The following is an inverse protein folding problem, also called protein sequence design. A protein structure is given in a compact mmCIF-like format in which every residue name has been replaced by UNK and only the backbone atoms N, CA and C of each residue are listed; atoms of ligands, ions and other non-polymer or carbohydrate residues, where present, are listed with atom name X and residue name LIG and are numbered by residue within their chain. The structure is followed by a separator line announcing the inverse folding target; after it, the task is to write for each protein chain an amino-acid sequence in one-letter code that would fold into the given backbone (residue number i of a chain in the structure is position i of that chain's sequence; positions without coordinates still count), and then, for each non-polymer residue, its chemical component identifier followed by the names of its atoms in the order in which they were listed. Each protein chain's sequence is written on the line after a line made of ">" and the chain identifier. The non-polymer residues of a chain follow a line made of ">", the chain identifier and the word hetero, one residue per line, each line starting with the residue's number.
data_IF_317369251573
#
_entry.id   IF_317369251573
#
_cell.length_a   1.000
_cell.length_b   1.000
_cell.length_c   1.000
_cell.angle_alpha   90.00
_cell.angle_beta   90.00
_cell.angle_gamma   90.00
#
_symmetry.space_group_name_H-M   'P 1'
#
loop_
_entity.id
_entity.type
_entity.pdbx_description
1 polymer ?
#
# COMPACT_ATOMS: atom_id res chain seq x y z
N UNK A 1 5.36 1.62 10.65
CA UNK A 1 4.14 1.40 9.92
C UNK A 1 2.82 1.82 10.55
N UNK A 2 2.13 2.25 9.78
CA UNK A 2 0.33 1.89 10.49
C UNK A 2 0.59 -0.39 10.87
N UNK A 3 -0.34 -0.29 11.21
CA UNK A 3 -0.88 -1.70 11.75
C UNK A 3 -1.26 -2.62 10.84
N UNK A 4 -0.63 -3.62 10.13
CA UNK A 4 -1.27 -4.65 9.09
C UNK A 4 -2.94 -4.79 9.43
N UNK A 5 -3.51 -4.65 10.23
CA UNK A 5 -4.84 -4.61 10.94
C UNK A 5 -5.40 -3.35 10.43
N UNK A 6 -4.65 -2.10 10.53
CA UNK A 6 -4.94 -0.81 10.49
C UNK A 6 -5.33 -0.62 9.01
N UNK A 7 -4.04 -1.14 7.55
CA UNK A 7 -4.29 -1.21 6.71
C UNK A 7 -4.87 -2.00 5.91
N UNK A 8 -5.58 -3.38 6.61
CA UNK A 8 -6.40 -4.10 5.91
C UNK A 8 -8.14 -3.71 6.04
N UNK A 9 -7.77 -3.10 7.48
CA UNK A 9 -9.63 -2.44 7.58
C UNK A 9 -9.29 -1.53 6.52
N UNK A 10 -8.66 0.04 6.39
CA UNK A 10 -8.59 0.72 5.43
C UNK A 10 -9.00 0.07 4.03
N UNK A 11 -8.49 -0.67 3.45
CA UNK A 11 -8.66 -1.49 2.18
C UNK A 11 -10.25 -1.78 2.28
N UNK A 12 -10.66 -2.32 3.47
CA UNK A 12 -12.03 -2.98 3.10
C UNK A 12 -13.00 -1.86 3.34
N UNK A 13 -12.38 -1.10 4.35
CA UNK A 13 -13.74 0.01 3.87
C UNK A 13 -13.91 0.87 2.92
N UNK A 14 -12.38 1.29 2.11
CA UNK A 14 -12.62 2.06 1.00
C UNK A 14 -13.45 0.85 -0.15
N UNK A 15 -13.53 -0.83 -0.21
CA UNK A 15 -14.06 -1.58 -0.89
C UNK A 15 -15.35 -1.34 -0.70
N UNK A 16 -15.96 -1.38 0.83
CA UNK A 16 -17.61 -1.30 0.87
C UNK A 16 -17.84 0.14 0.96
N UNK A 17 -17.28 1.21 0.66
CA UNK A 17 -17.45 2.91 0.35
C UNK A 17 -17.68 2.80 -0.93
N UNK A 18 -16.98 2.52 -1.74
CA UNK A 18 -16.65 2.65 -3.32
C UNK A 18 -17.03 1.55 -4.54
N UNK A 19 -16.71 0.41 -3.68
CA UNK A 19 -16.46 -0.73 -4.67
C UNK A 19 -18.05 -1.85 -3.89
N UNK A 20 -18.88 -1.41 -3.45
CA UNK A 20 -20.32 -2.61 -2.73
C UNK A 20 -20.10 -3.89 -3.46
N UNK A 21 -20.16 -3.64 -4.66
CA UNK A 21 -20.92 -4.77 -5.90
C UNK A 21 -19.07 -6.09 -5.90
N UNK A 22 -18.46 -5.03 -5.82
CA UNK A 22 -16.93 -6.37 -5.90
C UNK A 22 -16.51 -6.64 -5.09
N UNK A 23 -17.20 -6.29 -3.40
CA UNK A 23 -17.19 -6.88 -2.17
C UNK A 23 -17.26 -8.43 -2.47
N UNK A 24 -16.23 -9.37 -2.46
CA UNK A 24 -16.65 -10.77 -2.70
C UNK A 24 -15.18 -11.31 -1.99
N UNK A 25 -15.22 -12.07 -1.23
CA UNK A 25 -14.52 -13.17 -0.10
C UNK A 25 -12.81 -12.79 -0.97
N UNK A 26 -12.94 -13.36 -2.36
CA UNK A 26 -11.70 -13.07 -3.04
C UNK A 26 -10.87 -12.23 -3.30
N UNK A 27 -12.06 -10.89 -3.50
CA UNK A 27 -11.62 -9.80 -3.69
C UNK A 27 -10.62 -8.94 -2.88
N UNK A 28 -11.61 -9.28 -1.45
CA UNK A 28 -11.84 -8.68 -0.13
C UNK A 28 -10.20 -9.10 0.36
N UNK A 29 -9.77 -10.75 0.14
CA UNK A 29 -9.00 -11.20 0.64
C UNK A 29 -7.29 -10.69 -0.19
N UNK A 30 -7.66 -10.03 -1.75
CA UNK A 30 -6.38 -9.94 -2.24
C UNK A 30 -6.23 -8.21 -2.17
N UNK A 31 -7.36 -7.57 -2.25
CA UNK A 31 -7.28 -5.90 -1.60
C UNK A 31 -6.65 -5.79 -0.25
N UNK A 32 -6.45 -6.72 1.03
CA UNK A 32 -6.19 -7.06 1.92
C UNK A 32 -4.76 -7.21 1.93
N UNK A 33 -4.34 -7.88 0.80
CA UNK A 33 -3.22 -8.40 0.98
C UNK A 33 -2.55 -6.94 0.25
N UNK A 34 -2.46 -6.94 -0.51
CA UNK A 34 -1.98 -6.02 -1.34
C UNK A 34 -1.53 -4.40 -0.88
N UNK A 35 -3.06 -4.34 0.23
CA UNK A 35 -2.81 -3.22 1.08
C UNK A 35 -1.82 -3.38 2.31
N UNK A 36 -1.51 -4.43 3.16
CA UNK A 36 -0.31 -4.57 3.66
C UNK A 36 1.11 -5.07 2.81
N UNK A 37 1.06 -5.10 2.01
CA UNK A 37 2.39 -5.76 0.78
C UNK A 37 3.52 -4.69 0.45
N UNK A 38 3.09 -3.54 1.00
CA UNK A 38 4.53 -2.76 0.77
C UNK A 38 5.33 -3.00 1.51
N UNK A 39 5.29 -3.61 3.01
CA UNK A 39 6.31 -3.25 4.29
C UNK A 39 6.12 -5.21 3.99
N UNK A 40 6.22 -6.01 3.30
CA UNK A 40 7.28 -6.67 2.80
C UNK A 40 8.71 -6.22 2.34
N UNK A 41 9.06 -4.76 2.14
CA UNK A 41 10.24 -4.06 1.65
C UNK A 41 11.17 -4.37 2.97
N UNK A 42 10.34 -4.53 3.71
CA UNK A 42 11.29 -4.88 5.40
C UNK A 42 12.41 -6.46 4.82
N UNK A 43 11.85 -6.98 4.49
CA UNK A 43 12.66 -8.48 4.06
C UNK A 43 14.17 -7.89 2.86
N UNK A 44 13.82 -6.81 2.80
CA UNK A 44 15.06 -6.69 2.14
C UNK A 44 16.33 -6.21 2.80
N UNK A 45 15.80 -5.76 4.77
CA UNK A 45 17.34 -5.92 5.32
C UNK A 45 18.07 -6.69 5.31
N UNK A 46 17.57 -8.03 5.10
CA UNK A 46 17.97 -9.50 5.59
C UNK A 46 19.07 -9.58 4.05
N UNK A 47 19.34 -8.56 3.47
CA UNK A 47 20.25 -9.00 2.43
C UNK A 47 20.76 -7.51 1.79
N UNK A 48 20.70 -6.52 3.49
CA UNK A 48 22.14 -5.55 3.34
C UNK A 48 21.64 -4.60 3.21
N UNK A 49 19.95 -3.99 2.23
CA UNK A 49 19.37 -3.01 1.67
C UNK A 49 19.37 -1.95 3.16
N UNK A 50 20.07 -0.83 3.01
CA UNK A 50 19.65 0.31 4.31
C UNK A 50 18.37 0.86 3.83
N UNK A 51 17.54 1.11 5.69
CA UNK A 51 16.63 1.75 5.39
C UNK A 51 16.38 2.71 4.68
N UNK A 52 17.32 4.19 4.51
CA UNK A 52 17.55 4.92 4.18
C UNK A 52 17.43 5.07 2.42
N UNK A 53 17.66 4.40 1.94
CA UNK A 53 18.11 3.66 0.64
C UNK A 53 16.52 4.00 -0.65
N UNK A 54 16.55 4.05 -1.09
CA UNK A 54 15.47 4.03 -2.50
C UNK A 54 14.90 2.60 -2.03
N UNK A 55 15.49 1.51 -2.59
CA UNK A 55 15.33 0.03 -2.29
C UNK A 55 14.70 -0.39 -0.42
N UNK A 56 14.94 0.77 0.21
CA UNK A 56 14.83 0.23 1.53
C UNK A 56 13.51 0.50 1.83
N UNK A 57 12.89 -0.34 3.10
CA UNK A 57 11.78 0.07 3.64
C UNK A 57 10.84 1.65 3.39
N UNK A 58 9.84 1.79 3.35
CA UNK A 58 9.15 3.07 2.78
C UNK A 58 10.14 4.26 1.77
N UNK A 59 10.23 2.62 0.70
CA UNK A 59 11.20 3.41 -0.22
C UNK A 59 10.31 3.08 -1.53
N UNK A 60 10.59 2.81 -2.27
CA UNK A 60 10.01 2.91 -3.96
C UNK A 60 8.34 2.07 -3.80
N UNK A 61 8.21 1.04 -2.75
CA UNK A 61 7.02 0.57 -2.16
C UNK A 61 6.32 1.34 -1.91
N UNK A 62 6.45 2.27 -1.67
CA UNK A 62 5.50 3.23 -1.17
C UNK A 62 5.32 4.41 -2.00
N UNK A 63 4.97 4.08 -3.02
CA UNK A 63 5.36 5.34 -4.23
C UNK A 63 3.53 5.05 -4.66
N UNK A 64 3.24 6.50 -5.09
CA UNK A 64 1.82 5.66 -5.99
C UNK A 64 2.08 5.42 -7.42
N UNK A 65 3.44 5.08 -8.11
CA UNK A 65 3.64 4.68 -9.63
C UNK A 65 3.60 2.52 -9.27
N UNK A 66 4.19 2.63 -7.63
CA UNK A 66 4.41 1.20 -7.36
C UNK A 66 2.84 0.77 -7.10
N UNK A 67 1.78 1.69 -6.39
CA UNK A 67 0.44 1.10 -6.18
C UNK A 67 -0.31 0.90 -7.47
N UNK A 68 0.17 1.94 -8.62
CA UNK A 68 -0.50 2.05 -9.39
C UNK A 68 -0.38 0.31 -10.53
N UNK A 69 0.73 0.22 -10.62
CA UNK A 69 1.39 -0.95 -11.55
C UNK A 69 1.41 -2.23 -10.63
N UNK A 70 1.37 -2.46 -8.99
CA UNK A 70 0.93 -3.02 -9.11
C UNK A 70 -0.73 -3.79 -8.73
N UNK A 71 -1.52 -2.79 -8.04
CA UNK A 71 -2.64 -3.21 -8.20
C UNK A 71 -3.68 -3.70 -9.56
N UNK A 72 -2.92 -2.53 -10.54
CA UNK A 72 -3.57 -3.63 -12.30
C UNK A 72 -2.75 -4.66 -12.35
N UNK A 73 -1.29 -4.79 -12.45
CA UNK A 73 -1.03 -5.97 -12.51
C UNK A 73 -1.56 -7.24 -11.56
N UNK A 74 -1.95 -7.05 -10.34
CA UNK A 74 -2.39 -7.96 -9.93
C UNK A 74 -3.90 -8.45 -10.27
N UNK A 75 -4.80 -7.15 -10.28
CA UNK A 75 -6.24 -7.31 -11.37
C UNK A 75 -5.96 -7.81 -12.44
N UNK A 76 -5.03 -7.68 -13.09
CA UNK A 76 -4.80 -8.33 -14.95
C UNK A 76 -4.45 -9.93 -14.88
N UNK A 77 -3.42 -10.22 -13.84
CA UNK A 77 -3.08 -11.40 -13.58
C UNK A 77 -4.63 -12.28 -13.58
N UNK A 78 -5.68 -11.78 -12.25
CA UNK A 78 -5.94 -12.95 -11.53
C UNK A 78 -7.57 -12.38 -11.75
N UNK A 79 -7.95 -10.93 -12.42
CA UNK A 79 -8.86 -10.83 -12.91
C UNK A 79 -9.09 -10.13 -13.66
N UNK A 80 -8.79 -10.69 -14.68
CA UNK A 80 -9.04 -10.01 -16.65
C UNK A 80 -10.11 -10.00 -17.11
N UNK A 81 -10.73 -11.79 -16.60
CA UNK A 81 -12.05 -12.19 -17.60
C UNK A 81 -12.87 -11.92 -16.79
N UNK A 82 -12.93 -10.76 -15.69
CA UNK A 82 -13.96 -10.56 -15.01
C UNK A 82 -14.96 -9.58 -15.52
N UNK A 83 -16.38 -9.06 -15.84
CA UNK A 83 -16.98 -8.19 -16.63
C UNK A 83 -16.75 -6.77 -15.59
N UNK A 84 -16.60 -6.71 -14.61
CA UNK A 84 -15.76 -5.56 -13.52
C UNK A 84 -14.42 -5.45 -13.79
N UNK A 85 -13.84 -5.62 -14.20
CA UNK A 85 -12.48 -5.91 -14.54
C UNK A 85 -11.70 -4.24 -13.89
N UNK A 86 -12.28 -3.00 -14.62
CA UNK A 86 -11.75 -1.95 -14.51
C UNK A 86 -11.59 -1.36 -13.27
N UNK A 87 -13.43 -1.74 -12.19
CA UNK A 87 -13.43 -1.66 -10.96
C UNK A 87 -12.70 -2.71 -10.32
N UNK A 88 -12.26 -3.49 -10.00
CA UNK A 88 -11.31 -4.54 -9.70
C UNK A 88 -10.21 -3.83 -9.41
N UNK A 89 -9.33 -3.53 -10.93
CA UNK A 89 -8.48 -2.49 -10.58
C UNK A 89 -7.75 -1.21 -9.94
N UNK A 90 -9.61 -0.60 -10.22
CA UNK A 90 -9.07 0.64 -9.01
C UNK A 90 -9.05 0.39 -8.01
N UNK A 91 -9.93 -0.46 -7.56
CA UNK A 91 -10.24 -1.25 -6.05
C UNK A 91 -9.19 -1.28 -5.61
N UNK A 92 -7.99 -2.04 -6.12
CA UNK A 92 -6.32 -3.01 -6.05
C UNK A 92 -5.70 -1.73 -5.75
N UNK A 93 -5.53 -0.70 -6.74
CA UNK A 93 -4.81 0.46 -6.81
C UNK A 93 -5.05 1.20 -5.41
N UNK A 94 -6.39 1.76 -5.09
CA UNK A 94 -6.68 2.53 -4.14
C UNK A 94 -6.38 1.60 -2.68
N UNK A 95 -6.52 0.45 -2.90
CA UNK A 95 -6.13 -0.55 -1.45
C UNK A 95 -4.35 -0.15 -1.13
N UNK A 96 -3.55 -0.32 -2.30
CA UNK A 96 -2.30 -0.48 -2.59
C UNK A 96 -1.39 1.10 -1.73
N UNK A 97 -2.45 1.82 -2.40
CA UNK A 97 -2.05 3.66 -2.19
C UNK A 97 -2.77 3.85 -1.14
N UNK A 98 -3.75 3.60 -0.52
CA UNK A 98 -3.74 3.64 1.77
C UNK A 98 -2.47 3.41 2.01
N UNK A 99 -1.83 2.52 1.91
CA UNK A 99 -1.16 1.70 2.20
C UNK A 99 0.11 3.14 2.89
N UNK A 100 1.06 4.15 1.60
CA UNK A 100 1.85 4.95 2.09
C UNK A 100 1.36 5.98 2.91
N UNK A 101 0.03 6.59 2.42
CA UNK A 101 -0.85 7.92 2.89
C UNK A 101 -1.29 7.05 4.44
N UNK A 102 -1.52 5.98 4.82
CA UNK A 102 -1.65 5.72 6.03
C UNK A 102 -0.14 5.78 7.11
N UNK A 103 0.97 5.50 6.25
CA UNK A 103 1.82 5.59 6.80
C UNK A 103 3.12 7.13 6.78
N UNK A 104 2.42 7.79 6.19
CA UNK A 104 2.79 9.40 6.07
C UNK A 104 1.92 9.90 7.12
N UNK A 105 0.75 8.80 8.03
CA UNK A 105 -0.09 9.70 9.26
C UNK A 105 0.92 8.90 10.65
N UNK A 106 1.58 7.93 10.28
CA UNK A 106 2.62 7.63 11.27
C UNK A 106 3.54 9.00 11.57
N UNK A 107 2.89 8.42 13.40
CA UNK A 107 4.53 9.72 14.09
C UNK A 107 5.92 8.99 14.66
N UNK A 108 6.54 8.16 13.78
CA UNK A 108 7.73 7.35 13.51
C UNK A 108 8.32 7.13 12.21
N UNK A 109 9.20 6.81 12.16
CA UNK A 109 10.21 6.49 11.02
C UNK A 109 10.92 7.67 9.99
N UNK A 110 11.22 7.56 8.54
CA UNK A 110 11.60 8.11 7.92
C UNK A 110 10.58 8.94 6.95
N UNK A 111 9.17 8.62 6.99
CA UNK A 111 8.56 9.17 5.64
C UNK A 111 8.31 8.38 4.58
N UNK A 112 7.25 8.67 3.79
CA UNK A 112 7.34 7.64 2.11
C UNK A 112 7.85 8.26 1.16
N UNK A 113 8.48 7.36 -0.21
CA UNK A 113 9.00 8.30 -1.01
C UNK A 113 7.84 8.13 -1.87
N UNK A 114 6.69 8.50 -1.61
CA UNK A 114 5.11 9.27 -2.43
C UNK A 114 5.75 9.11 -3.95
N UNK A 115 6.14 10.02 -4.14
CA UNK A 115 6.36 10.26 -5.79
C UNK A 115 7.69 9.71 -6.55
N UNK A 116 8.13 8.36 -5.72
CA UNK A 116 9.68 7.69 -6.76
C UNK A 116 8.14 7.40 -7.97
N UNK A 117 9.20 7.30 -9.15
CA UNK A 117 10.85 7.40 -9.29
C UNK A 117 10.96 8.61 -9.64
N UNK A 118 10.31 10.05 -9.33
CA UNK A 118 10.23 11.30 -9.88
C UNK A 118 10.61 11.84 -8.81
N UNK A 119 10.71 11.71 -7.62
CA UNK A 119 11.46 12.61 -6.66
C UNK A 119 11.31 11.01 -5.38
N UNK A 120 12.85 11.47 -5.20
CA UNK A 120 13.26 10.31 -3.58
C UNK A 120 13.02 11.11 -2.34
N UNK A 121 12.95 12.15 -2.45
CA UNK A 121 12.08 12.80 -1.01
C UNK A 121 10.91 11.96 -0.52
N UNK A 122 11.37 12.00 1.04
CA UNK A 122 10.64 11.43 2.08
C UNK A 122 9.54 11.92 2.66
N UNK A 123 7.93 11.83 2.55
CA UNK A 123 7.60 12.89 3.01
C UNK A 123 6.04 12.38 4.31
N UNK A 124 5.70 13.19 4.82
CA UNK A 124 4.85 12.63 5.86
C UNK A 124 3.88 14.05 5.89
N UNK A 125 2.58 13.16 6.34
CA UNK A 125 1.23 14.21 6.45
C UNK A 125 2.37 15.24 7.44
N UNK A 126 1.26 16.92 7.54
CA UNK A 126 1.37 17.59 8.87
C UNK A 126 0.94 16.62 10.02
N UNK A 127 -0.30 16.24 10.24
CA UNK A 127 -1.37 15.34 10.71
C UNK A 127 -0.82 13.82 11.10
N UNK A 128 -0.20 13.75 12.31
CA UNK A 128 0.02 12.19 12.60
C UNK A 128 -0.15 11.87 13.73
N UNK A 129 -1.45 11.19 13.71
CA UNK A 129 -2.16 10.78 15.00
C UNK A 129 -1.71 9.05 15.34
N UNK A 130 -1.37 8.05 14.18
CA UNK A 130 -0.90 7.34 14.22
C UNK A 130 -0.11 6.85 14.88
N UNK A 131 -0.02 6.04 16.34
CA UNK A 131 1.25 5.58 16.77
C UNK A 131 2.00 4.40 16.14
N UNK A 132 3.64 4.74 16.10
CA UNK A 132 4.10 3.98 14.65
C UNK A 132 4.13 2.76 15.50
N UNK A 133 4.16 1.59 14.96
CA UNK A 133 4.54 -0.08 15.54
C UNK A 133 5.62 -0.17 15.66
N UNK A 134 6.47 -0.89 16.22
CA UNK A 134 7.59 -1.30 16.86
C UNK A 134 8.40 -2.42 15.10
N UNK A 135 9.46 -1.57 14.49
CA UNK A 135 10.04 -2.66 14.03
C UNK A 135 10.74 -3.93 14.24
N UNK A 136 10.11 -4.64 15.29
CA UNK A 136 10.99 -5.73 16.16
C UNK A 136 11.33 -6.99 15.15
#
# INVERSE_FOLDING_TARGET
>A
MASIFGHVAASTAIGYAFFPRQVRSATLLTAGFLAFSPDLDVLAFRFGVPYGSEWGHRGWTHSLVFAFVFGLLTAWLFYRKQQDFLKIAFFFILSTMSHPLLDMMTNGGRGCALWWPFSTERIFFPFRPIQVSPMS
#
